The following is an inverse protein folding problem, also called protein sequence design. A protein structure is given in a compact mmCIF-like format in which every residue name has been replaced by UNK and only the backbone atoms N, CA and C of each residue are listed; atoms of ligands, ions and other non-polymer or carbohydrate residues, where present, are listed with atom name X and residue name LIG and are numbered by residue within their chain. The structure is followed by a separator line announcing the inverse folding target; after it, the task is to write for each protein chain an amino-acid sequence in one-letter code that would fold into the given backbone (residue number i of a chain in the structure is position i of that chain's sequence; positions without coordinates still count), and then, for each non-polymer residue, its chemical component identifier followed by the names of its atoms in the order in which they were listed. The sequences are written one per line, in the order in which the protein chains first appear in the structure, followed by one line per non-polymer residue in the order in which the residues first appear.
data_IF_384434626425
#
_entry.id   IF_384434626425
#
_cell.length_a   1.000
_cell.length_b   1.000
_cell.length_c   1.000
_cell.angle_alpha   90.00
_cell.angle_beta   90.00
_cell.angle_gamma   90.00
#
_symmetry.space_group_name_H-M   'P 1'
#
loop_
_entity.id
_entity.type
_entity.pdbx_description
1 polymer ?
#
# COMPACT_ATOMS: atom_id res chain seq x y z
N UNK A 1 -3.14 19.44 -3.60
CA UNK A 1 -3.83 18.17 -3.82
C UNK A 1 -3.47 17.86 -5.38
N UNK A 2 -3.90 18.51 -6.30
CA UNK A 2 -3.70 18.20 -7.87
C UNK A 2 -1.94 17.86 -8.15
N UNK A 3 -1.07 18.81 -7.38
CA UNK A 3 -0.07 19.10 -8.09
C UNK A 3 0.67 17.21 -7.23
N UNK A 4 -0.03 16.74 -6.25
CA UNK A 4 0.92 15.59 -5.79
C UNK A 4 0.25 14.74 -6.04
N UNK A 5 -1.02 14.51 -6.62
CA UNK A 5 -1.79 13.51 -7.81
C UNK A 5 -1.21 13.00 -8.97
N UNK A 6 -0.81 14.45 -9.97
CA UNK A 6 0.26 14.39 -11.13
C UNK A 6 1.55 13.67 -10.75
N UNK A 7 1.87 13.94 -9.43
CA UNK A 7 3.64 13.49 -9.26
C UNK A 7 3.07 11.91 -9.04
N UNK A 8 2.33 11.61 -8.32
CA UNK A 8 2.01 10.39 -7.41
C UNK A 8 2.13 9.17 -9.38
N UNK A 9 1.06 10.41 -10.16
CA UNK A 9 0.29 9.60 -11.59
C UNK A 9 1.92 9.21 -12.13
N UNK A 10 2.73 10.08 -12.90
CA UNK A 10 3.93 10.20 -13.35
C UNK A 10 5.10 9.53 -12.66
N UNK A 11 5.28 9.39 -11.25
CA UNK A 11 6.39 8.35 -10.77
C UNK A 11 5.88 7.18 -10.68
N UNK A 12 4.75 6.67 -10.47
CA UNK A 12 4.59 5.54 -10.43
C UNK A 12 4.54 4.67 -12.20
N UNK A 13 4.00 5.77 -12.71
CA UNK A 13 4.05 5.13 -14.13
C UNK A 13 5.59 5.10 -14.89
N UNK A 14 6.19 6.05 -14.45
CA UNK A 14 7.53 5.71 -14.54
C UNK A 14 8.36 4.88 -14.21
N UNK A 15 7.77 4.13 -12.90
CA UNK A 15 8.65 2.93 -12.30
C UNK A 15 8.23 1.78 -13.14
N UNK A 16 6.65 1.64 -13.56
CA UNK A 16 6.07 0.10 -14.25
C UNK A 16 6.82 0.13 -15.59
N UNK A 17 6.72 1.78 -15.93
CA UNK A 17 7.55 1.66 -17.63
C UNK A 17 8.96 1.18 -17.81
N UNK A 18 9.63 1.80 -16.50
CA UNK A 18 11.14 1.57 -16.63
C UNK A 18 11.06 -0.37 -16.20
N UNK A 19 10.50 -0.94 -15.60
CA UNK A 19 10.99 -1.98 -15.00
C UNK A 19 10.47 -2.75 -16.38
N UNK A 20 9.59 -2.39 -17.03
CA UNK A 20 9.06 -3.41 -18.04
C UNK A 20 10.22 -2.91 -19.73
N UNK A 21 10.66 -1.90 -19.90
CA UNK A 21 11.95 -1.85 -20.75
C UNK A 21 13.49 -1.86 -20.98
N UNK A 22 13.36 -1.88 -18.86
CA UNK A 22 15.15 -1.86 -19.30
C UNK A 22 15.30 -3.37 -18.18
N UNK A 23 16.05 -4.45 -19.15
CA UNK A 23 15.88 -5.67 -18.52
C UNK A 23 17.34 -6.05 -17.12
N UNK A 24 17.78 -4.88 -16.71
CA UNK A 24 18.12 -4.83 -15.31
C UNK A 24 17.40 -4.70 -14.18
N UNK A 25 16.48 -4.00 -14.62
CA UNK A 25 14.99 -4.23 -13.45
C UNK A 25 14.45 -5.23 -13.62
N UNK A 26 14.54 -6.16 -14.86
CA UNK A 26 13.49 -7.23 -14.52
C UNK A 26 13.66 -8.36 -13.60
N UNK A 27 13.99 -8.06 -12.14
CA UNK A 27 14.02 -8.57 -11.13
C UNK A 27 12.58 -8.99 -9.91
N UNK A 28 12.17 -9.99 -9.10
CA UNK A 28 11.42 -10.50 -8.50
C UNK A 28 11.10 -8.92 -7.37
N UNK A 29 12.41 -8.27 -6.98
CA UNK A 29 12.35 -7.13 -6.53
C UNK A 29 11.45 -6.17 -7.36
N UNK A 30 11.92 -5.46 -8.12
CA UNK A 30 10.94 -4.93 -9.63
C UNK A 30 9.87 -5.29 -9.90
N UNK A 31 9.52 -6.52 -10.21
CA UNK A 31 8.35 -6.85 -10.25
C UNK A 31 7.31 -6.68 -8.95
N UNK A 32 7.44 -6.89 -8.03
CA UNK A 32 6.65 -6.08 -6.85
C UNK A 32 6.74 -4.87 -6.48
N UNK A 33 7.50 -4.34 -7.08
CA UNK A 33 7.94 -2.71 -6.68
C UNK A 33 6.20 -2.21 -7.88
N UNK A 34 6.73 -2.81 -9.13
CA UNK A 34 5.33 -2.54 -9.93
C UNK A 34 4.02 -2.58 -9.99
N UNK A 35 4.15 -4.00 -9.56
CA UNK A 35 2.79 -3.69 -8.47
C UNK A 35 2.43 -3.01 -7.15
N UNK A 36 3.31 -2.58 -6.58
CA UNK A 36 2.98 -1.13 -5.54
C UNK A 36 2.80 -0.08 -6.48
N UNK A 37 3.73 0.07 -7.47
CA UNK A 37 3.71 1.56 -8.20
C UNK A 37 1.65 1.21 -8.67
N UNK A 38 1.47 0.41 -9.18
CA UNK A 38 0.20 0.31 -9.97
C UNK A 38 -0.79 0.24 -9.06
N UNK A 39 -0.91 -0.40 -7.82
CA UNK A 39 -1.68 -0.03 -6.50
C UNK A 39 -1.68 1.69 -6.13
N UNK A 40 -0.86 2.06 -5.92
CA UNK A 40 -0.30 3.48 -5.99
C UNK A 40 -0.90 4.54 -6.39
N UNK A 41 -0.80 4.39 -7.88
CA UNK A 41 -1.78 4.92 -9.13
C UNK A 41 -3.93 4.21 -8.93
N UNK A 42 -3.93 3.38 -8.28
CA UNK A 42 -5.47 2.79 -8.31
C UNK A 42 -6.11 3.54 -7.00
N UNK A 43 -5.24 3.73 -5.28
CA UNK A 43 -5.39 4.09 -4.57
C UNK A 43 -5.64 5.52 -4.48
N UNK A 44 -4.87 6.15 -5.38
CA UNK A 44 -5.10 7.60 -5.50
C UNK A 44 -6.14 8.16 -6.23
N UNK A 45 -6.40 7.33 -7.12
CA UNK A 45 -7.34 7.70 -8.40
C UNK A 45 -8.76 7.11 -7.77
N UNK A 46 -8.63 6.41 -7.01
CA UNK A 46 -9.85 6.00 -6.03
C UNK A 46 -10.08 7.64 -5.55
N UNK A 47 -9.41 7.97 -5.00
CA UNK A 47 -9.82 8.89 -3.52
C UNK A 47 -9.92 10.34 -4.13
N UNK A 48 -8.77 10.71 -4.92
CA UNK A 48 -8.46 12.40 -4.86
C UNK A 48 -9.07 13.14 -5.92
N UNK A 49 -9.63 12.37 -7.37
CA UNK A 49 -10.48 13.18 -8.73
C UNK A 49 -11.94 13.45 -7.69
N UNK A 50 -12.49 12.12 -6.15
CA UNK A 50 -13.40 12.95 -5.84
C UNK A 50 -12.92 13.94 -4.59
N UNK A 51 -11.93 13.60 -4.13
CA UNK A 51 -11.78 14.63 -2.95
C UNK A 51 -12.10 16.61 -4.25
N UNK A 52 -11.05 16.31 -5.13
CA UNK A 52 -11.34 17.46 -5.81
C UNK A 52 -12.51 17.98 -6.01
N UNK A 53 -13.16 16.83 -6.71
CA UNK A 53 -14.39 17.54 -7.17
C UNK A 53 -15.45 17.88 -6.05
N UNK A 54 -15.71 17.28 -5.00
CA UNK A 54 -16.58 17.73 -3.80
C UNK A 54 -16.14 19.01 -2.83
N UNK A 55 -14.60 19.23 -2.94
CA UNK A 55 -14.04 20.30 -2.32
C UNK A 55 -14.27 21.43 -3.04
N UNK A 56 -14.88 21.71 -4.21
CA UNK A 56 -14.95 22.71 -5.24
C UNK A 56 -16.77 23.44 -4.65
N UNK A 57 -17.33 22.13 -3.84
CA UNK A 57 -19.07 22.64 -4.33
C UNK A 57 -18.95 23.42 -2.57
N UNK A 58 -20.40 24.00 -2.49
CA UNK A 58 -20.67 24.55 -1.15
C UNK A 58 -21.33 23.30 -0.22
N UNK A 59 -22.11 22.19 -0.84
CA UNK A 59 -23.14 20.70 -0.57
C UNK A 59 -22.07 19.88 -1.31
N UNK A 60 -21.39 19.07 -0.69
CA UNK A 60 -20.18 17.71 -0.94
C UNK A 60 -21.87 16.48 -0.97
N UNK A 61 -22.20 15.80 -2.14
CA UNK A 61 -22.82 14.46 -1.85
C UNK A 61 -22.67 13.73 -2.90
N UNK A 62 -22.85 12.41 -2.31
CA UNK A 62 -22.38 11.54 -2.71
C UNK A 62 -23.32 10.56 -2.98
N UNK A 63 -23.42 9.57 -3.84
CA UNK A 63 -24.74 8.45 -3.85
C UNK A 63 -24.37 7.04 -3.18
N UNK A 64 -25.06 6.44 -2.48
CA UNK A 64 -24.81 5.00 -1.74
C UNK A 64 -24.04 4.40 -2.49
N UNK A 65 -24.26 3.96 -3.63
CA UNK A 65 -23.58 3.29 -4.55
C UNK A 65 -21.98 3.56 -5.04
N UNK A 66 -22.02 4.48 -5.03
CA UNK A 66 -20.81 5.25 -5.53
C UNK A 66 -19.90 5.49 -3.90
N UNK A 67 -20.34 5.49 -2.92
CA UNK A 67 -19.89 5.74 -1.30
C UNK A 67 -19.22 4.38 -1.28
N UNK A 68 -20.54 3.16 -1.06
CA UNK A 68 -20.14 1.94 -0.96
C UNK A 68 -18.72 1.24 -2.39
N UNK A 69 -19.17 1.65 -3.53
CA UNK A 69 -18.05 1.04 -4.39
C UNK A 69 -16.36 1.75 -3.54
N UNK A 70 -16.34 2.87 -3.50
CA UNK A 70 -14.98 3.96 -3.17
C UNK A 70 -14.59 2.93 -2.03
N UNK A 71 -15.33 3.07 -1.20
CA UNK A 71 -14.89 2.09 0.55
C UNK A 71 -14.91 0.91 -0.10
N UNK A 72 -15.31 -0.20 -0.70
CA UNK A 72 -14.87 -1.76 -1.25
C UNK A 72 -13.38 -1.40 -2.04
N UNK A 73 -13.27 -0.63 -2.89
CA UNK A 73 -12.04 -0.35 -3.91
C UNK A 73 -10.71 -0.12 -2.60
N UNK A 74 -11.19 1.24 -1.88
CA UNK A 74 -10.08 1.31 -0.99
C UNK A 74 -9.63 -0.18 0.01
N UNK A 75 -10.74 -0.51 0.59
CA UNK A 75 -10.33 -2.20 1.37
C UNK A 75 -9.67 -3.05 0.38
N UNK A 76 -9.74 -3.06 -0.54
CA UNK A 76 -9.53 -4.21 -1.45
C UNK A 76 -7.79 -3.88 -1.78
N UNK A 77 -7.50 -2.47 -2.20
CA UNK A 77 -5.99 -2.34 -2.22
C UNK A 77 -5.19 -1.94 -0.93
N UNK A 78 -6.06 -1.56 0.03
CA UNK A 78 -5.51 -1.43 1.17
C UNK A 78 -5.13 -2.47 2.02
N UNK A 79 -5.81 -3.43 1.75
CA UNK A 79 -4.94 -5.21 2.23
C UNK A 79 -4.18 -5.80 1.22
N UNK A 80 -4.18 -5.42 -0.36
CA UNK A 80 -3.44 -5.82 -0.98
C UNK A 80 -2.10 -5.27 -0.95
N UNK A 81 -1.90 -4.15 -0.61
CA UNK A 81 -0.90 -3.51 0.05
C UNK A 81 -0.34 -4.24 1.11
N UNK A 82 -1.21 -4.27 2.03
CA UNK A 82 -0.55 -4.89 3.47
C UNK A 82 -0.12 -6.08 3.17
N UNK A 83 -0.76 -7.40 2.06
CA UNK A 83 -0.09 -8.49 1.87
C UNK A 83 1.10 -8.39 1.08
N UNK A 84 1.13 -7.28 -0.06
CA UNK A 84 2.34 -6.99 -0.59
C UNK A 84 3.60 -6.79 -0.23
N UNK A 85 3.51 -6.00 0.74
CA UNK A 85 4.62 -5.84 1.95
C UNK A 85 5.36 -6.88 2.32
N UNK A 86 5.06 -7.38 2.54
CA UNK A 86 4.58 -8.49 3.41
C UNK A 86 5.72 -9.88 2.83
N UNK A 87 5.08 -9.67 1.62
CA UNK A 87 5.82 -10.60 0.17
C UNK A 87 7.04 -10.04 -0.47
N UNK A 88 6.99 -8.80 -0.32
CA UNK A 88 8.62 -7.90 -0.27
C UNK A 88 9.68 -8.16 0.86
N UNK A 89 9.06 -8.03 2.13
CA UNK A 89 9.94 -8.34 3.53
C UNK A 89 10.74 -10.07 2.68
N UNK A 90 9.64 -10.73 2.58
CA UNK A 90 9.97 -12.15 2.23
C UNK A 90 11.01 -12.62 1.09
N UNK A 91 10.81 -11.70 0.09
CA UNK A 91 11.89 -11.14 -1.22
C UNK A 91 13.31 -10.65 -0.51
N UNK A 92 13.42 -9.46 0.04
CA UNK A 92 14.23 -9.19 0.33
C UNK A 92 15.29 -9.95 1.70
N UNK A 93 14.15 -10.78 2.53
CA UNK A 93 14.92 -11.80 3.41
C UNK A 93 15.63 -13.28 2.97
N UNK A 94 15.11 -13.46 1.43
CA UNK A 94 15.28 -14.66 0.94
C UNK A 94 16.88 -14.48 0.08
N UNK A 95 16.64 -13.13 -0.01
CA UNK A 95 18.00 -12.23 -1.19
C UNK A 95 19.01 -12.51 -0.45
N UNK A 96 19.02 -12.12 1.28
CA UNK A 96 19.97 -11.69 1.95
C UNK A 96 20.85 -12.71 2.54
N UNK A 97 19.34 -13.53 3.04
CA UNK A 97 19.91 -14.86 3.84
C UNK A 97 20.42 -15.64 2.91
N UNK A 98 20.15 -16.25 1.82
CA UNK A 98 20.32 -17.18 1.12
C UNK A 98 20.47 -17.21 -0.69
N UNK A 99 21.40 -15.98 -0.93
CA UNK A 99 22.24 -15.68 -1.99
C UNK A 99 21.84 -15.80 -3.86
N UNK A 100 22.66 -17.81 -2.90
CA UNK A 100 23.17 -18.47 -3.83
C UNK A 100 21.88 -19.28 -4.43
N UNK A 101 20.84 -19.30 -3.90
CA UNK A 101 19.57 -19.83 -3.99
C UNK A 101 18.83 -18.98 -4.41
N UNK A 102 18.87 -17.70 -4.30
CA UNK A 102 17.81 -16.57 -4.81
C UNK A 102 16.70 -16.52 -6.25
N UNK A 103 17.58 -16.86 -6.73
CA UNK A 103 17.06 -17.39 -8.12
C UNK A 103 16.09 -18.36 -8.62
N UNK A 104 16.65 -19.26 -7.65
CA UNK A 104 15.51 -20.71 -7.80
C UNK A 104 14.62 -20.90 -7.10
N UNK A 105 14.45 -20.28 -6.39
CA UNK A 105 13.36 -19.65 -4.92
C UNK A 105 12.28 -18.87 -5.73
N UNK A 106 12.92 -17.83 -5.77
CA UNK A 106 12.12 -16.89 -6.49
C UNK A 106 12.70 -16.38 -8.16
N UNK A 107 11.66 -17.68 -8.27
CA UNK A 107 11.29 -17.69 -10.60
C UNK A 107 10.19 -16.63 -10.40
N UNK A 108 10.56 -16.39 -11.59
CA UNK A 108 9.33 -15.83 -12.42
C UNK A 108 7.54 -16.00 -12.11
N UNK A 109 7.84 -17.79 -12.28
CA UNK A 109 6.92 -18.66 -11.63
C UNK A 109 5.66 -18.34 -10.37
N UNK A 110 7.19 -18.46 -9.54
CA UNK A 110 6.66 -18.04 -8.03
C UNK A 110 6.29 -16.69 -7.76
N UNK A 111 6.85 -15.33 -8.38
CA UNK A 111 7.17 -14.19 -8.38
C UNK A 111 5.17 -13.91 -8.35
N UNK A 112 4.63 -14.63 -9.96
CA UNK A 112 3.67 -14.35 -10.22
C UNK A 112 2.93 -14.95 -9.69
N UNK A 113 3.01 -16.25 -8.97
CA UNK A 113 1.81 -17.27 -8.19
C UNK A 113 1.45 -16.25 -6.91
N UNK A 114 2.49 -15.62 -6.14
CA UNK A 114 2.56 -14.86 -5.07
C UNK A 114 1.81 -13.61 -5.42
N UNK A 115 1.91 -12.83 -6.30
CA UNK A 115 1.23 -11.91 -7.21
C UNK A 115 -0.39 -12.19 -7.00
N UNK A 116 -0.59 -13.25 -7.68
CA UNK A 116 -1.78 -13.99 -8.10
C UNK A 116 -2.46 -14.07 -6.55
N UNK A 117 -1.85 -14.79 -5.84
CA UNK A 117 -2.39 -15.13 -4.08
C UNK A 117 -2.92 -13.59 -3.75
N UNK A 118 -2.09 -12.92 -3.26
CA UNK A 118 -1.95 -11.59 -2.90
C UNK A 118 -3.11 -10.76 -3.23
N UNK A 119 -3.30 -11.01 -4.77
CA UNK A 119 -4.57 -9.56 -5.05
C UNK A 119 -5.73 -10.49 -5.15
N UNK A 120 -5.77 -12.07 -5.30
CA UNK A 120 -7.14 -13.24 -5.20
C UNK A 120 -7.75 -12.91 -4.09
N UNK A 121 -6.21 -13.21 -2.72
CA UNK A 121 -6.66 -12.94 -1.21
C UNK A 121 -7.83 -11.53 -0.88
N UNK A 122 -6.93 -11.00 -1.41
CA UNK A 122 -7.27 -9.51 -0.44
C UNK A 122 -8.36 -8.82 -1.45
N UNK A 123 -9.09 -9.71 -2.52
CA UNK A 123 -10.39 -9.46 -3.26
C UNK A 123 -11.17 -10.23 -2.02
N UNK A 124 -11.11 -11.66 -2.03
CA UNK A 124 -12.14 -11.97 -1.54
C UNK A 124 -12.31 -11.91 0.00
N UNK A 125 -11.18 -11.20 0.95
CA UNK A 125 -11.23 -10.46 2.08
C UNK A 125 -12.17 -9.11 2.03
N UNK A 126 -11.92 -8.16 0.75
CA UNK A 126 -12.60 -7.50 0.82
C UNK A 126 -14.22 -7.55 0.86
N UNK A 127 -14.78 -8.50 -0.37
CA UNK A 127 -15.93 -8.58 -0.88
C UNK A 127 -16.87 -9.70 -0.07
N UNK A 128 -15.98 -10.56 0.84
CA UNK A 128 -16.96 -11.59 1.30
C UNK A 128 -17.86 -10.99 2.67
N UNK A 129 -16.98 -9.86 3.38
CA UNK A 129 -17.72 -9.51 4.44
C UNK A 129 -19.09 -8.28 4.00
N UNK A 130 -18.86 -8.08 2.66
CA UNK A 130 -19.84 -6.69 2.12
C UNK A 130 -20.84 -8.14 1.81
N UNK A 131 -20.79 -9.37 1.17
CA UNK A 131 -21.59 -9.98 0.64
C UNK A 131 -22.45 -10.88 1.68
N UNK A 132 -21.88 -10.92 2.93
CA UNK A 132 -22.54 -11.57 3.44
C UNK A 132 -23.31 -11.11 4.53
N UNK A 133 -23.00 -9.88 4.80
CA UNK A 133 -23.71 -9.01 5.83
C UNK A 133 -24.11 -7.34 4.93
N UNK A 134 -25.31 -7.40 4.77
CA UNK A 134 -25.86 -6.45 4.01
C UNK A 134 -25.88 -5.11 5.58
N UNK A 135 -25.63 -3.98 5.15
CA UNK A 135 -25.11 -3.18 5.95
C UNK A 135 -26.85 -2.35 6.01
N UNK A 136 -27.44 -2.01 7.27
CA UNK A 136 -28.27 -1.26 7.40
C UNK A 136 -27.89 0.11 7.89
N UNK A 137 -28.14 0.79 7.34
CA UNK A 137 -28.17 2.36 7.52
C UNK A 137 -29.59 3.11 8.41
N UNK A 138 -29.14 3.58 9.58
CA UNK A 138 -30.62 3.90 10.24
C UNK A 138 -30.35 5.76 10.90
N UNK A 139 -29.13 5.84 10.42
CA UNK A 139 -28.96 7.44 11.23
C UNK A 139 -28.67 8.55 10.32
N UNK A 140 -28.44 9.48 10.37
CA UNK A 140 -28.08 10.86 9.66
C UNK A 140 -27.26 10.13 8.44
N UNK A 141 -28.21 11.14 7.41
CA UNK A 141 -27.34 10.73 6.00
C UNK A 141 -25.63 11.74 6.03
N UNK A 142 -25.04 11.89 6.64
CA UNK A 142 -23.82 12.71 7.05
C UNK A 142 -22.65 11.93 7.09
N UNK A 143 -21.90 12.01 6.22
CA UNK A 143 -20.71 11.22 6.44
C UNK A 143 -19.59 12.46 7.18
N UNK A 144 -19.17 12.74 8.24
CA UNK A 144 -18.06 13.67 8.22
C UNK A 144 -16.83 12.94 7.83
N UNK A 145 -16.46 12.67 6.56
CA UNK A 145 -14.90 12.22 6.64
C UNK A 145 -15.06 12.90 5.06
N UNK A 146 -13.68 13.21 4.63
CA UNK A 146 -13.11 13.74 2.89
C UNK A 146 -13.20 12.74 2.21
N UNK A 147 -13.42 11.46 2.38
CA UNK A 147 -13.94 10.11 1.44
C UNK A 147 -14.87 9.09 2.04
N UNK A 148 -15.23 7.70 1.42
CA UNK A 148 -15.82 6.87 1.89
C UNK A 148 -15.22 6.18 2.25
N UNK A 149 -15.09 5.95 3.89
CA UNK A 149 -13.83 4.76 4.42
C UNK A 149 -14.54 3.91 5.92
N UNK A 150 -14.67 3.10 5.90
CA UNK A 150 -15.09 1.80 6.41
C UNK A 150 -15.59 2.53 8.01
N UNK A 151 -14.63 2.85 8.39
CA UNK A 151 -14.75 3.23 9.66
C UNK A 151 -15.71 4.70 9.89
N UNK A 152 -15.85 5.51 8.62
CA UNK A 152 -16.57 6.73 8.91
C UNK A 152 -18.56 5.70 8.22
N UNK A 153 -18.50 4.82 8.22
CA UNK A 153 -19.60 4.06 7.37
C UNK A 153 -20.01 3.15 8.79
N UNK A 154 -18.70 2.60 9.23
CA UNK A 154 -19.50 1.82 10.65
C UNK A 154 -20.52 2.20 11.70
N UNK A 155 -20.09 3.55 11.77
CA UNK A 155 -20.65 4.82 12.64
C UNK A 155 -22.39 4.91 12.23
N UNK A 156 -22.55 4.95 10.90
CA UNK A 156 -23.81 5.23 10.06
C UNK A 156 -24.84 3.00 10.12
N UNK A 157 -24.46 2.46 10.68
CA UNK A 157 -24.61 0.95 10.97
C UNK A 157 -25.48 1.06 12.01
N UNK A 158 -26.44 0.99 12.22
CA UNK A 158 -27.54 0.54 13.14
C UNK A 158 -27.20 -1.33 13.67
N UNK A 159 -27.22 -1.81 12.74
CA UNK A 159 -27.15 -3.82 13.21
C UNK A 159 -25.45 -3.91 13.44
N UNK A 160 -25.78 -3.95 14.66
CA UNK A 160 -24.29 -4.64 15.20
C UNK A 160 -24.77 -6.22 15.48
N UNK A 161 -24.09 -6.68 14.18
CA UNK A 161 -24.67 -8.06 14.80
C UNK A 161 -23.41 -8.70 14.91
N UNK A 162 -23.14 -9.81 15.98
CA UNK A 162 -22.28 -10.77 16.88
C UNK A 162 -21.28 -10.81 15.38
N UNK A 163 -22.21 -11.29 14.36
CA UNK A 163 -20.74 -12.08 13.17
C UNK A 163 -20.15 -11.17 12.35
N UNK A 164 -21.00 -9.93 12.36
CA UNK A 164 -20.13 -8.81 11.47
C UNK A 164 -18.84 -8.30 12.38
N UNK A 165 -18.83 -8.24 14.08
CA UNK A 165 -17.93 -7.86 15.04
C UNK A 165 -16.52 -9.12 14.49
N UNK A 166 -17.43 -10.36 14.98
CA UNK A 166 -16.44 -11.72 14.91
C UNK A 166 -15.43 -11.55 13.73
N UNK A 167 -16.17 -11.03 12.19
CA UNK A 167 -15.91 -11.24 10.65
C UNK A 167 -14.70 -9.92 10.41
N UNK A 168 -14.91 -8.90 11.04
CA UNK A 168 -14.21 -7.51 10.65
C UNK A 168 -12.84 -7.78 12.08
N UNK A 169 -13.21 -8.82 13.23
CA UNK A 169 -11.81 -9.18 13.83
C UNK A 169 -10.71 -9.90 13.01
N UNK A 170 -11.48 -11.21 12.82
CA UNK A 170 -10.73 -12.06 11.96
C UNK A 170 -10.13 -11.36 10.78
N UNK A 171 -10.73 -11.07 9.66
CA UNK A 171 -9.99 -9.76 8.36
C UNK A 171 -9.23 -9.14 9.18
N UNK A 172 -9.15 -8.21 10.18
CA UNK A 172 -7.92 -7.20 11.02
C UNK A 172 -7.24 -7.98 10.83
N UNK A 173 -6.91 -8.80 11.54
CA UNK A 173 -5.97 -9.59 12.08
C UNK A 173 -5.35 -10.07 10.86
N UNK A 174 -6.19 -11.03 10.07
CA UNK A 174 -5.05 -11.13 8.48
C UNK A 174 -4.93 -10.38 8.09
N UNK A 175 -5.20 -8.97 7.99
CA UNK A 175 -4.75 -7.70 6.73
C UNK A 175 -3.78 -7.05 7.82
N UNK A 176 -3.82 -6.85 8.90
CA UNK A 176 -2.56 -5.83 9.72
C UNK A 176 -1.65 -6.79 10.85
N UNK A 177 -2.08 -7.00 11.68
CA UNK A 177 -1.06 -7.74 12.62
C UNK A 177 -0.18 -8.78 12.08
N UNK A 178 -1.01 -9.86 11.51
CA UNK A 178 -0.27 -10.75 10.56
C UNK A 178 0.56 -11.00 10.04
N UNK A 179 0.81 -9.85 8.53
CA UNK A 179 1.68 -9.42 7.66
C UNK A 179 2.59 -8.64 8.10
N UNK A 180 1.97 -7.68 9.68
CA UNK A 180 2.99 -7.01 10.30
C UNK A 180 3.82 -7.75 11.13
N UNK A 181 3.44 -8.56 11.61
CA UNK A 181 4.48 -9.45 12.34
C UNK A 181 5.58 -10.23 11.62
N UNK A 182 5.07 -11.16 10.51
CA UNK A 182 5.83 -11.27 9.50
C UNK A 182 7.03 -10.58 8.83
N UNK A 183 6.30 -9.48 8.58
CA UNK A 183 7.76 -8.41 8.65
C UNK A 183 8.65 -7.88 9.09
N UNK A 184 7.93 -8.03 10.90
CA UNK A 184 9.35 -7.68 11.66
C UNK A 184 10.26 -8.65 12.17
N UNK A 185 9.88 -9.89 11.55
CA UNK A 185 10.09 -11.53 11.99
C UNK A 185 11.59 -11.31 10.99
N UNK A 186 11.27 -10.93 9.22
CA UNK A 186 11.60 -11.02 8.29
C UNK A 186 12.60 -9.78 8.21
N UNK A 187 12.34 -8.38 8.72
CA UNK A 187 13.71 -7.23 9.25
C UNK A 187 14.56 -7.63 10.05
N UNK A 188 13.98 -8.51 11.13
CA UNK A 188 14.91 -8.90 12.23
C UNK A 188 16.27 -9.80 11.87
N UNK A 189 15.51 -10.95 11.19
CA UNK A 189 16.69 -12.36 10.59
C UNK A 189 17.63 -11.16 9.16
N UNK A 190 17.27 -10.32 8.58
CA UNK A 190 18.04 -9.31 7.83
C UNK A 190 18.90 -8.45 8.68
N UNK A 191 18.87 -8.12 9.44
CA UNK A 191 19.16 -7.28 10.36
C UNK A 191 20.31 -8.13 10.94
N UNK A 192 20.46 -9.63 11.68
CA UNK A 192 21.42 -10.39 11.61
C UNK A 192 22.18 -10.68 10.76
N UNK A 193 22.16 -11.47 9.10
CA UNK A 193 22.41 -11.24 8.39
C UNK A 193 23.58 -10.60 8.34
N UNK A 194 22.97 -8.98 7.99
CA UNK A 194 23.67 -7.78 7.37
C UNK A 194 24.63 -7.98 8.41
N UNK A 195 24.61 -7.38 9.91
CA UNK A 195 25.39 -7.78 10.63
C UNK A 195 26.91 -8.49 10.31
N UNK A 196 25.87 -9.79 10.06
CA UNK A 196 27.42 -10.65 10.25
C UNK A 196 28.16 -10.41 8.49
N UNK A 197 28.26 -9.53 8.05
CA UNK A 197 28.76 -9.29 6.58
C UNK A 197 30.27 -8.65 7.29
N UNK A 198 31.33 -8.95 6.80
CA UNK A 198 32.73 -8.78 7.20
C UNK A 198 32.71 -7.48 6.28
N UNK A 199 32.59 -7.47 5.34
CA UNK A 199 32.67 -5.80 4.11
C UNK A 199 31.90 -4.85 4.65
N UNK A 200 32.69 -3.51 5.34
CA UNK A 200 31.53 -2.31 5.56
C UNK A 200 30.82 -1.56 4.02
N UNK A 201 31.34 -1.89 3.00
CA UNK A 201 30.77 -1.60 1.73
C UNK A 201 29.42 -2.45 1.60
N UNK A 202 29.44 -3.63 1.63
CA UNK A 202 28.64 -4.89 1.18
C UNK A 202 27.64 -4.50 2.40
N UNK A 203 28.06 -4.46 3.50
CA UNK A 203 27.08 -4.01 4.28
C UNK A 203 26.06 -2.45 4.48
N UNK A 204 26.84 -1.44 4.13
CA UNK A 204 26.15 0.18 3.55
C UNK A 204 24.71 -0.32 2.75
N UNK A 205 25.49 -0.84 1.74
CA UNK A 205 24.37 -1.12 0.16
C UNK A 205 23.34 -2.42 0.68
N UNK A 206 23.69 -2.66 1.28
CA UNK A 206 22.53 -3.70 2.05
C UNK A 206 21.56 -2.92 2.79
N UNK A 207 22.04 -2.22 4.02
CA UNK A 207 21.45 -1.43 4.35
C UNK A 207 20.60 -0.25 3.84
N UNK A 208 20.96 0.09 2.94
CA UNK A 208 20.54 0.95 2.21
C UNK A 208 19.51 0.92 1.30
N UNK A 209 19.25 -0.52 0.64
CA UNK A 209 18.41 -1.38 -0.33
C UNK A 209 17.39 -1.89 1.10
N UNK A 210 17.42 -1.92 2.30
CA UNK A 210 16.65 -2.76 2.72
C UNK A 210 15.90 -1.01 3.92
N UNK A 211 16.29 0.17 3.95
CA UNK A 211 15.98 1.56 4.48
C UNK A 211 15.11 1.72 3.70
N UNK A 212 15.30 1.50 2.29
CA UNK A 212 13.76 2.14 1.12
C UNK A 212 12.75 1.78 1.79
N UNK A 213 12.94 -0.04 1.62
CA UNK A 213 11.50 -0.34 1.64
C UNK A 213 10.98 -0.36 3.28
N UNK A 214 11.67 -0.73 4.30
CA UNK A 214 11.63 0.00 5.43
C UNK A 214 10.91 1.08 5.63
N UNK A 215 11.39 2.41 5.38
CA UNK A 215 10.54 3.77 5.02
C UNK A 215 9.17 3.25 4.64
N UNK A 216 9.14 2.63 3.57
CA UNK A 216 7.52 2.95 3.01
C UNK A 216 6.63 1.50 4.08
N UNK A 217 7.31 0.41 5.03
CA UNK A 217 6.66 -0.10 5.86
C UNK A 217 6.32 0.55 6.61
N UNK A 218 7.08 1.65 7.27
CA UNK A 218 7.37 2.37 8.26
C UNK A 218 5.77 3.65 8.41
N UNK A 219 5.94 4.15 7.32
CA UNK A 219 4.75 5.18 6.51
C UNK A 219 3.47 4.16 6.79
N UNK A 220 3.39 3.16 5.71
CA UNK A 220 2.34 2.14 6.17
C UNK A 220 1.47 2.08 7.03
N UNK A 221 2.24 1.45 7.79
CA UNK A 221 2.02 0.52 9.34
C UNK A 221 1.55 1.70 10.55
N UNK A 222 2.61 2.70 10.32
CA UNK A 222 2.64 3.26 11.39
C UNK A 222 1.68 4.55 11.19
N UNK A 223 0.74 4.66 9.71
CA UNK A 223 -0.44 5.44 9.50
C UNK A 223 -1.63 4.12 10.01
N UNK A 224 -1.52 3.38 9.97
CA UNK A 224 -2.53 1.94 10.36
C UNK A 224 -2.43 1.91 11.63
N UNK A 225 -1.35 1.75 12.18
CA UNK A 225 -1.85 1.48 13.67
C UNK A 225 -1.69 2.72 14.18
N UNK A 226 -1.91 4.20 14.28
CA UNK A 226 -2.22 5.87 14.60
C UNK A 226 -3.82 5.54 14.71
N UNK A 227 -4.27 4.88 12.96
CA UNK A 227 -5.63 5.33 12.44
C UNK A 227 -6.88 4.34 13.80
N UNK A 228 -6.30 3.21 13.58
CA UNK A 228 -6.96 2.01 14.35
C UNK A 228 -6.51 1.96 15.86
N UNK A 229 -5.88 2.33 16.26
CA UNK A 229 -5.47 2.49 17.87
C UNK A 229 -5.74 3.12 19.02
N UNK A 230 -5.82 4.51 18.11
CA UNK A 230 -6.46 6.07 18.35
C UNK A 230 -7.75 6.10 19.34
N UNK A 231 -7.91 6.49 20.69
CA UNK A 231 -9.17 6.41 20.82
C UNK A 231 -9.86 7.63 20.53
N UNK A 232 -11.26 6.95 20.21
CA UNK A 232 -12.02 7.67 18.81
C UNK A 232 -12.86 8.78 19.92
N UNK A 233 -12.28 10.28 20.60
CA UNK A 233 -12.90 11.62 20.56
C UNK A 233 -13.40 12.13 19.64
N UNK A 234 -14.14 13.45 20.03
CA UNK A 234 -14.32 14.52 19.42
C UNK A 234 -13.39 15.46 18.28
N UNK A 235 -12.02 15.56 19.12
CA UNK A 235 -10.76 15.66 19.04
C UNK A 235 -10.44 15.14 18.06
N UNK A 236 -9.98 13.54 18.33
CA UNK A 236 -9.20 12.48 17.11
C UNK A 236 -10.52 12.19 16.21
N UNK A 237 -11.52 12.52 16.12
CA UNK A 237 -12.02 13.12 14.41
C UNK A 237 -11.66 13.92 13.44
N UNK A 238 -11.10 15.22 13.71
CA UNK A 238 -10.65 15.74 12.73
C UNK A 238 -9.15 15.52 12.47
N UNK A 239 -8.08 14.74 12.79
CA UNK A 239 -6.81 14.00 13.39
C UNK A 239 -7.23 12.59 12.25
N UNK A 240 -7.91 11.99 12.42
CA UNK A 240 -8.46 10.88 11.96
C UNK A 240 -8.32 11.40 10.05
N UNK A 241 -9.21 12.47 9.45
CA UNK A 241 -9.51 13.06 8.65
C UNK A 241 -8.38 13.27 8.08
N UNK A 242 -7.57 13.93 8.55
CA UNK A 242 -6.08 14.48 8.50
C UNK A 242 -5.17 13.30 7.76
N UNK A 243 -4.75 12.71 8.43
CA UNK A 243 -4.48 11.07 8.78
C UNK A 243 -4.66 10.42 7.06
N UNK A 244 -6.11 10.30 7.44
CA UNK A 244 -6.50 9.23 6.33
C UNK A 244 -6.11 9.97 4.74
N UNK A 245 -6.16 11.31 4.60
CA UNK A 245 -6.19 12.38 3.85
C UNK A 245 -4.75 11.90 3.11
N UNK A 246 -3.59 12.17 4.29
CA UNK A 246 -2.07 11.92 4.01
C UNK A 246 -1.47 10.70 3.80
N UNK A 247 -2.23 9.51 3.95
CA UNK A 247 -2.39 8.24 3.82
C UNK A 247 -2.73 7.84 2.61
N UNK A 248 -4.02 8.72 1.74
CA UNK A 248 -4.10 8.27 0.60
C UNK A 248 -3.88 8.98 -0.41
N UNK A 249 -3.20 9.99 -0.10
CA UNK A 249 -2.40 11.17 -1.07
C UNK A 249 -1.14 11.19 -1.16
N UNK A 250 -0.46 11.27 0.02
CA UNK A 250 0.65 11.76 0.13
C UNK A 250 1.70 10.25 0.27
N UNK A 251 1.13 9.71 1.36
CA UNK A 251 2.30 7.87 0.68
C UNK A 251 2.56 7.62 -0.44
N UNK A 252 1.66 7.37 -1.84
CA UNK A 252 1.77 6.64 -2.56
C UNK A 252 2.43 7.77 -3.45
N UNK A 253 2.61 8.91 -3.49
CA UNK A 253 3.81 9.89 -3.36
C UNK A 253 5.07 9.54 -3.12
N UNK A 254 5.18 9.39 -1.90
CA UNK A 254 6.44 9.09 -1.17
C UNK A 254 6.80 8.35 -1.78
N UNK A 255 5.68 6.87 -1.64
CA UNK A 255 6.40 5.63 -2.40
C UNK A 255 7.04 5.59 -4.14
N UNK A 256 6.53 6.75 -4.98
CA UNK A 256 7.14 6.77 -5.43
C UNK A 256 8.69 7.79 -5.69
N UNK A 257 8.60 8.39 -5.13
CA UNK A 257 9.92 9.53 -4.84
C UNK A 257 10.65 8.78 -4.03
N UNK A 258 10.55 7.80 -3.16
CA UNK A 258 11.25 7.21 -2.49
C UNK A 258 12.43 5.96 -3.27
N UNK A 259 11.60 5.22 -4.58
CA UNK A 259 12.17 4.46 -5.25
C UNK A 259 12.99 4.84 -6.45
N UNK A 260 12.29 5.90 -6.95
CA UNK A 260 12.84 6.81 -8.22
C UNK A 260 13.87 8.00 -7.41
N UNK A 261 14.15 7.96 -6.17
CA UNK A 261 15.46 9.10 -5.68
C UNK A 261 16.81 7.89 -5.15
N UNK A 262 16.33 7.23 -4.32
CA UNK A 262 17.04 5.99 -3.57
C UNK A 262 17.63 5.23 -4.58
N UNK A 263 16.90 4.49 -5.66
CA UNK A 263 18.01 3.74 -6.39
C UNK A 263 18.72 3.87 -7.70
N UNK A 264 20.35 3.61 -7.25
CA UNK A 264 20.71 4.47 -8.30
C UNK A 264 20.37 3.52 -9.86
N UNK A 265 19.90 2.09 -9.87
CA UNK A 265 19.07 1.87 -11.23
C UNK A 265 18.37 2.10 -11.76
N UNK A 266 17.32 2.72 -10.87
CA UNK A 266 16.21 3.79 -11.38
C UNK A 266 16.46 4.75 -12.16
N UNK A 267 18.04 5.65 -11.32
CA UNK A 267 18.57 6.60 -11.96
C UNK A 267 18.58 6.54 -12.90
N UNK A 268 20.00 5.49 -13.23
CA UNK A 268 21.04 5.56 -14.35
C UNK A 268 19.60 4.53 -15.95
N UNK A 269 18.47 4.08 -15.21
CA UNK A 269 17.49 3.92 -16.59
C UNK A 269 16.87 4.91 -16.88
N UNK A 270 16.54 6.00 -15.98
CA UNK A 270 15.91 7.06 -16.40
C UNK A 270 16.62 8.43 -17.32
N UNK A 271 18.16 8.44 -16.96
CA UNK A 271 18.93 8.82 -17.59
C UNK A 271 18.95 8.49 -18.95
N UNK A 272 19.06 6.93 -19.05
CA UNK A 272 19.27 6.66 -20.56
C UNK A 272 18.25 6.70 -21.40
N UNK A 273 16.73 6.81 -21.06
CA UNK A 273 15.52 6.92 -21.38
C UNK A 273 15.33 8.50 -21.78
N UNK A 274 15.33 9.45 -20.94
CA UNK A 274 16.08 11.02 -21.74
C UNK A 274 17.05 11.24 -22.44
N UNK A 275 18.10 10.82 -22.47
CA UNK A 275 18.78 10.87 -23.63
C UNK A 275 18.73 10.46 -24.91
N UNK A 276 18.00 8.96 -24.89
CA UNK A 276 17.68 8.68 -26.30
C UNK A 276 16.42 9.11 -26.68
N UNK A 277 15.80 10.53 -26.47
CA UNK A 277 14.67 11.11 -27.10
C UNK A 277 14.72 12.25 -27.45
N UNK A 278 16.58 12.77 -27.29
CA UNK A 278 17.24 14.06 -27.67
C UNK A 278 18.50 13.86 -28.89
N UNK A 279 18.06 12.39 -29.50
CA UNK A 279 18.71 12.03 -30.67
C UNK A 279 17.47 11.42 -32.07
#
# INVERSE_FOLDING_TARGET
MVVVYLITLVGNSLIIVMVRVDRRLQTPMYFFLSNLSSLDICYSSNSVPFLLFNGLRDYPTISYTSCYAQMTIALFLGMTECILLAVMAYDRFIAIANPLNYTIIMNNRVCIRLAMVTWASAFLLAIIPIIAIPAHFCAHNVINHFTCEVQALLKLICSDTPVRLILGLIIGIFTLPLPFTFIVISYTHIAVAVLRIRSAEARLKAFSTCGSSLTVVTIFYGTAIFTYLTPQSRESQDQDKVISAFYGIVTPMLNALNYTLRKKDVKDTLRKIIRKKEF
#
